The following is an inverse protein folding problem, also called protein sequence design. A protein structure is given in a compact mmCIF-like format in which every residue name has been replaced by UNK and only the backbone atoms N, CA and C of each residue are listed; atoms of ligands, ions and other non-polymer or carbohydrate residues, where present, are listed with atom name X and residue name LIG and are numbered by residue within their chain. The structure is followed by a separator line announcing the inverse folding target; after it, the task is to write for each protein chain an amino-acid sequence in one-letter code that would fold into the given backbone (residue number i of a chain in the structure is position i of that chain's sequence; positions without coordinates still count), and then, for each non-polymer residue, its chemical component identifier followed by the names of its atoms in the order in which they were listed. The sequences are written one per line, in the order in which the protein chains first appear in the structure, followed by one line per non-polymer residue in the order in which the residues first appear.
data_IF_570395954656
#
_entry.id   IF_570395954656
#
_cell.length_a   1.000
_cell.length_b   1.000
_cell.length_c   1.000
_cell.angle_alpha   90.00
_cell.angle_beta   90.00
_cell.angle_gamma   90.00
#
_symmetry.space_group_name_H-M   'P 1'
#
loop_
_entity.id
_entity.type
_entity.pdbx_description
1 polymer ?
#
# COMPACT_ATOMS: atom_id res chain seq x y z
N UNK A 1 -15.12 17.17 16.01
CA UNK A 1 -14.03 16.20 15.90
C UNK A 1 -13.67 15.15 16.18
N UNK A 2 -13.40 13.93 15.21
CA UNK A 2 -13.44 12.32 16.35
C UNK A 2 -11.75 12.57 16.66
N UNK A 3 -11.07 11.70 17.42
CA UNK A 3 -9.86 11.87 17.67
C UNK A 3 -9.50 10.49 16.80
N UNK A 4 -8.20 10.67 16.15
CA UNK A 4 -7.11 10.20 15.57
C UNK A 4 -6.63 9.05 16.43
N UNK A 5 -6.83 7.88 15.10
CA UNK A 5 -6.22 6.47 15.58
C UNK A 5 -6.84 5.45 16.16
N UNK A 6 -7.34 5.03 15.39
CA UNK A 6 -8.06 3.86 16.34
C UNK A 6 -7.21 2.15 15.96
N UNK A 7 -6.61 2.33 14.87
CA UNK A 7 -6.36 1.14 14.39
C UNK A 7 -4.69 0.73 13.86
N UNK A 8 -3.93 0.36 14.46
CA UNK A 8 -2.22 0.55 14.47
C UNK A 8 -1.82 -0.80 13.52
N UNK A 9 -1.74 -0.45 11.93
CA UNK A 9 -0.77 -1.45 11.06
C UNK A 9 0.48 -1.74 11.02
N UNK A 10 1.24 -2.60 11.13
CA UNK A 10 2.43 -3.07 11.18
C UNK A 10 2.82 -3.63 9.98
N UNK A 11 3.12 -2.79 8.87
CA UNK A 11 4.22 -3.45 7.97
C UNK A 11 5.47 -3.62 8.08
N UNK A 12 5.87 -4.82 7.57
CA UNK A 12 7.37 -5.42 7.78
C UNK A 12 7.47 -5.71 6.32
N UNK A 13 8.99 -5.31 5.57
CA UNK A 13 9.46 -5.92 4.43
C UNK A 13 10.53 -6.36 4.88
N UNK A 14 10.15 -7.76 4.36
CA UNK A 14 11.41 -9.28 4.32
C UNK A 14 11.34 -9.28 2.90
N UNK A 15 11.26 -8.67 1.87
CA UNK A 15 11.69 -8.28 0.82
C UNK A 15 13.11 -7.99 0.47
N UNK A 16 13.54 -8.19 -0.85
CA UNK A 16 14.25 -7.49 -1.47
C UNK A 16 13.90 -5.72 -2.44
N UNK A 17 12.73 -5.73 -2.55
CA UNK A 17 12.42 -4.48 -2.84
C UNK A 17 11.46 -3.40 -1.88
N UNK A 18 11.74 -1.76 -2.38
CA UNK A 18 10.85 -1.20 -1.77
C UNK A 18 9.53 -0.97 -1.87
N UNK A 19 8.87 -0.91 -0.90
CA UNK A 19 7.38 -0.84 -1.22
C UNK A 19 7.10 0.63 -0.61
N UNK A 20 6.06 0.92 -1.19
CA UNK A 20 5.14 1.72 -0.94
C UNK A 20 3.87 1.41 -0.01
N UNK A 21 3.40 1.72 0.80
CA UNK A 21 2.76 1.44 2.01
C UNK A 21 1.19 2.79 2.33
N UNK A 22 0.18 2.12 2.20
CA UNK A 22 -0.46 3.37 2.13
C UNK A 22 -2.05 2.79 2.42
N UNK A 23 -3.03 3.49 3.10
CA UNK A 23 -4.53 3.49 2.80
C UNK A 23 -5.23 3.53 1.95
N UNK A 24 -6.22 2.45 1.04
CA UNK A 24 -6.81 3.06 0.13
C UNK A 24 -8.18 2.76 0.50
N UNK A 25 -9.30 3.58 0.16
CA UNK A 25 -10.60 3.35 -0.44
C UNK A 25 -11.31 2.90 -1.23
N UNK A 26 -12.07 2.28 -1.51
CA UNK A 26 -12.86 1.70 -2.52
C UNK A 26 -12.50 0.36 -3.49
N UNK A 27 -12.59 0.66 -4.89
CA UNK A 27 -12.42 -0.94 -5.67
C UNK A 27 -10.76 -0.71 -5.65
N UNK A 28 -10.23 -2.03 -5.68
CA UNK A 28 -9.16 -2.42 -5.25
C UNK A 28 -8.03 -2.57 -6.37
N UNK A 29 -8.88 -2.10 -7.80
CA UNK A 29 -8.60 -2.14 -9.33
C UNK A 29 -8.15 -0.48 -9.56
N UNK A 30 -9.12 0.08 -9.46
CA UNK A 30 -9.66 1.62 -9.90
C UNK A 30 -8.53 2.69 -9.52
N UNK A 31 -8.49 2.81 -8.37
CA UNK A 31 -7.85 3.78 -7.28
C UNK A 31 -6.34 3.33 -7.44
N UNK A 32 -5.73 2.18 -7.04
CA UNK A 32 -4.35 1.52 -7.52
C UNK A 32 -3.99 2.46 -8.61
N UNK A 33 -4.90 1.75 -10.15
CA UNK A 33 -4.30 1.99 -11.17
C UNK A 33 -4.18 3.83 -11.71
N UNK A 34 -5.06 4.52 -11.03
CA UNK A 34 -5.10 6.34 -11.08
C UNK A 34 -3.92 6.14 -10.27
N UNK A 35 -3.46 5.85 -9.17
CA UNK A 35 -2.31 6.49 -8.44
C UNK A 35 -1.16 5.92 -8.98
N UNK A 36 -0.73 4.91 -9.45
CA UNK A 36 0.00 4.40 -10.15
C UNK A 36 0.60 5.34 -11.51
N UNK A 37 -0.68 5.60 -12.46
CA UNK A 37 -0.73 6.57 -13.55
C UNK A 37 0.07 7.76 -13.03
N UNK A 38 -0.64 8.44 -11.98
CA UNK A 38 -0.15 9.55 -11.17
C UNK A 38 1.31 9.46 -10.94
N UNK A 39 2.13 8.70 -10.49
CA UNK A 39 3.00 7.97 -10.15
C UNK A 39 4.17 8.28 -11.67
N UNK A 40 3.67 8.03 -12.20
CA UNK A 40 4.46 7.74 -13.88
C UNK A 40 4.51 9.20 -14.24
N UNK A 41 3.59 10.13 -14.67
CA UNK A 41 3.06 11.04 -14.98
C UNK A 41 4.19 12.14 -14.31
N UNK A 42 4.00 12.67 -12.88
CA UNK A 42 4.34 13.37 -12.30
C UNK A 42 5.69 13.45 -11.34
N UNK A 43 6.51 12.39 -11.17
CA UNK A 43 7.55 12.42 -10.68
C UNK A 43 7.50 12.73 -9.04
N UNK A 44 5.90 12.59 -8.19
CA UNK A 44 5.88 13.28 -7.11
C UNK A 44 5.53 11.79 -6.35
N UNK A 45 6.66 11.34 -5.84
CA UNK A 45 6.53 9.99 -4.91
C UNK A 45 5.60 10.33 -3.35
N UNK A 46 5.56 11.47 -2.84
CA UNK A 46 5.50 11.59 -1.61
C UNK A 46 3.67 11.87 -1.32
N UNK A 47 3.48 12.11 -2.44
CA UNK A 47 1.70 12.30 -2.15
C UNK A 47 0.89 11.69 -2.33
N UNK A 48 0.98 10.74 -3.83
CA UNK A 48 0.27 9.45 -3.71
C UNK A 48 0.19 8.29 -3.13
N UNK A 49 1.99 8.25 -2.15
CA UNK A 49 2.39 7.41 -1.55
C UNK A 49 2.79 8.02 -0.22
N UNK A 50 2.64 8.20 0.91
CA UNK A 50 2.94 8.76 1.91
C UNK A 50 3.60 8.28 2.72
N UNK A 51 4.03 6.99 2.78
CA UNK A 51 4.90 6.17 2.85
C UNK A 51 5.87 4.78 2.33
N UNK A 52 7.41 5.22 2.70
CA UNK A 52 8.19 3.88 1.64
C UNK A 52 8.71 3.18 3.11
N UNK A 53 8.78 2.21 2.40
CA UNK A 53 9.64 1.04 3.51
C UNK A 53 10.79 0.39 2.56
N UNK A 54 12.04 0.42 3.32
CA UNK A 54 12.99 -0.29 2.47
C UNK A 54 13.12 -1.46 2.97
N UNK A 55 14.15 -2.73 2.40
CA UNK A 55 14.22 -4.20 2.97
C UNK A 55 14.78 -3.80 4.17
N UNK A 56 13.96 -4.91 4.89
CA UNK A 56 14.54 -5.22 6.22
C UNK A 56 13.78 -4.25 7.13
N UNK A 57 13.34 -3.18 6.94
CA UNK A 57 12.29 -2.42 7.99
C UNK A 57 10.84 -2.32 8.43
N UNK A 58 10.55 -2.09 8.79
CA UNK A 58 9.35 -1.52 9.33
C UNK A 58 8.74 -0.56 9.78
N UNK A 59 7.61 -0.32 9.28
CA UNK A 59 6.88 0.69 9.65
C UNK A 59 5.44 0.77 10.27
N UNK A 60 4.68 1.63 11.05
CA UNK A 60 3.40 1.68 11.62
C UNK A 60 2.73 2.52 10.89
N UNK A 61 1.34 2.44 10.32
CA UNK A 61 0.59 2.71 9.90
C UNK A 61 -0.55 3.00 11.12
N UNK A 62 -0.79 4.02 11.23
CA UNK A 62 -2.17 4.80 12.26
C UNK A 62 -3.59 4.60 11.36
N UNK A 63 -4.21 3.79 11.32
CA UNK A 63 -5.45 3.59 10.45
C UNK A 63 -6.49 3.74 11.07
N UNK A 64 -7.68 4.22 10.53
CA UNK A 64 -9.33 4.03 10.86
C UNK A 64 -9.51 2.55 10.61
N UNK A 65 -9.58 2.12 9.72
CA UNK A 65 -10.07 1.20 8.80
C UNK A 65 -11.34 0.82 9.53
N UNK A 66 -12.51 1.75 9.00
CA UNK A 66 -13.61 2.05 8.84
C UNK A 66 -14.37 1.11 7.70
N UNK A 67 -15.27 0.29 7.37
CA UNK A 67 -15.77 -0.10 7.05
C UNK A 67 -15.04 -0.65 5.36
N UNK A 68 -14.88 -0.07 4.33
CA UNK A 68 -14.18 -0.30 2.99
C UNK A 68 -12.80 0.18 3.08
N UNK A 69 -11.68 0.64 4.07
CA UNK A 69 -10.48 0.97 3.87
C UNK A 69 -9.70 -0.37 4.03
N UNK A 70 -8.46 -0.14 3.53
CA UNK A 70 -7.70 -1.58 3.37
C UNK A 70 -6.74 -1.12 3.20
N UNK A 71 -5.66 -1.36 3.39
CA UNK A 71 -3.70 -1.17 3.79
C UNK A 71 -3.52 -2.09 2.93
N UNK A 72 -2.69 -0.94 1.67
CA UNK A 72 -1.80 -1.98 0.74
C UNK A 72 -0.09 -1.32 0.87
N UNK A 73 0.32 -2.81 -0.16
CA UNK A 73 1.86 -2.05 0.06
C UNK A 73 2.17 -2.56 -1.51
N UNK A 74 2.70 -1.21 -2.50
CA UNK A 74 2.81 -1.54 -3.69
C UNK A 74 4.67 -1.62 -3.92
N UNK A 75 4.89 -2.93 -4.71
CA UNK A 75 6.28 -3.13 -5.20
C UNK A 75 6.66 -1.92 -5.87
N UNK A 76 7.51 -1.19 -4.99
CA UNK A 76 8.15 -0.17 -6.24
C UNK A 76 8.94 -0.16 -7.19
N UNK A 77 9.74 -0.93 -6.89
CA UNK A 77 10.65 -1.29 -8.59
C UNK A 77 9.68 -1.99 -9.64
N UNK A 78 8.45 -2.94 -9.45
CA UNK A 78 7.53 -2.95 -10.56
C UNK A 78 6.86 -1.97 -10.77
N UNK A 79 6.63 -0.92 -10.17
CA UNK A 79 6.16 0.27 -10.49
C UNK A 79 6.45 1.16 -11.41
N UNK A 80 7.46 0.82 -10.73
CA UNK A 80 9.38 2.13 -11.86
C UNK A 80 9.23 1.42 -13.07
N UNK A 81 9.08 0.53 -13.22
CA UNK A 81 9.64 -0.83 -14.72
C UNK A 81 7.87 -0.08 -15.46
N UNK A 82 7.05 -0.04 -14.86
CA UNK A 82 5.33 0.10 -15.30
C UNK A 82 5.46 1.35 -15.92
N UNK A 83 6.30 2.19 -15.16
CA UNK A 83 6.59 3.12 -15.78
C UNK A 83 7.26 3.69 -17.00
N UNK A 84 8.07 2.78 -17.12
CA UNK A 84 9.15 2.99 -18.18
C UNK A 84 8.56 2.16 -19.41
N UNK A 85 7.39 1.22 -18.99
CA UNK A 85 6.53 0.60 -19.90
C UNK A 85 5.53 1.09 -21.42
N UNK A 86 5.12 1.82 -21.61
CA UNK A 86 3.95 2.02 -21.93
C UNK A 86 2.85 0.53 -23.09
N UNK A 87 3.86 -0.42 -23.17
CA UNK A 87 3.22 -1.52 -23.71
C UNK A 87 2.68 -2.62 -23.15
N UNK A 88 2.84 -2.54 -21.81
CA UNK A 88 2.07 -3.19 -20.92
C UNK A 88 1.06 -2.91 -20.34
N UNK A 89 -0.04 -3.82 -21.05
CA UNK A 89 -1.82 -3.88 -20.46
C UNK A 89 -2.27 -4.13 -18.66
N UNK A 90 -3.08 -3.43 -18.33
CA UNK A 90 -3.47 -3.45 -17.07
C UNK A 90 -3.58 -5.15 -16.23
N UNK A 91 -3.84 -5.99 -17.61
CA UNK A 91 -4.12 -7.35 -16.87
C UNK A 91 -3.37 -8.14 -16.43
N UNK A 92 -1.84 -7.78 -16.11
CA UNK A 92 -0.78 -8.14 -15.29
C UNK A 92 -0.57 -7.55 -13.59
N UNK A 93 -1.45 -6.60 -13.52
CA UNK A 93 -1.16 -5.33 -13.04
C UNK A 93 -1.84 -5.34 -11.05
N UNK A 94 -2.09 -6.50 -10.86
CA UNK A 94 -1.63 -6.50 -9.40
C UNK A 94 -0.88 -7.96 -8.76
N UNK A 95 -0.24 -8.27 -9.17
CA UNK A 95 0.88 -8.96 -8.89
C UNK A 95 2.04 -8.16 -8.00
N UNK A 96 1.83 -6.87 -8.47
CA UNK A 96 2.80 -5.81 -6.98
C UNK A 96 2.43 -5.21 -6.49
N UNK A 97 0.72 -5.44 -6.03
CA UNK A 97 0.26 -4.82 -4.91
C UNK A 97 -0.30 -5.83 -4.08
N UNK A 98 -0.06 -5.64 -2.83
CA UNK A 98 -0.26 -6.78 -2.07
C UNK A 98 -1.28 -5.52 -0.91
N UNK A 99 -2.85 -6.61 -1.12
CA UNK A 99 -4.10 -5.42 -0.32
C UNK A 99 -3.93 -6.25 1.01
N UNK A 100 -4.13 -5.66 1.85
CA UNK A 100 -4.49 -6.31 3.10
C UNK A 100 -5.83 -6.06 3.70
N UNK A 101 -6.83 -6.87 4.02
CA UNK A 101 -7.84 -6.85 4.67
C UNK A 101 -8.29 -6.44 6.28
N UNK A 102 -9.84 -6.28 6.88
CA UNK A 102 -9.62 -6.20 7.54
C UNK A 102 -9.74 -7.82 8.75
N UNK A 103 -9.90 -8.52 7.67
CA UNK A 103 -10.26 -10.03 8.17
C UNK A 103 -9.58 -10.76 9.37
N UNK A 104 -8.39 -10.23 9.77
CA UNK A 104 -7.17 -10.52 10.80
C UNK A 104 -7.32 -9.85 11.78
N UNK A 105 -7.62 -8.81 12.26
CA UNK A 105 -7.68 -8.32 13.63
C UNK A 105 -7.73 -9.07 14.82
N UNK A 106 -7.29 -8.94 15.48
CA UNK A 106 -6.81 -9.60 17.14
C UNK A 106 -7.88 -8.25 17.72
N UNK A 107 -8.87 -8.71 17.65
CA UNK A 107 -10.16 -7.59 18.16
C UNK A 107 -9.87 -7.29 19.81
N UNK A 108 -9.03 -7.77 20.64
CA UNK A 108 -8.78 -7.57 21.49
C UNK A 108 -7.47 -5.98 21.64
N UNK A 109 -6.63 -6.22 20.12
CA UNK A 109 -5.38 -5.01 20.52
C UNK A 109 -5.52 -4.38 19.73
N UNK A 110 -5.84 -3.91 18.44
CA UNK A 110 -6.62 -2.97 17.91
C UNK A 110 -5.02 -2.87 16.74
N UNK A 111 -4.40 -4.04 16.85
CA UNK A 111 -2.95 -4.05 16.02
C UNK A 111 -3.38 -5.08 15.10
N UNK A 112 -2.70 -5.19 13.60
CA UNK A 112 -2.27 -5.93 13.06
C UNK A 112 -0.80 -5.70 12.22
N UNK A 113 -0.42 -7.33 11.80
CA UNK A 113 0.87 -6.94 11.47
C UNK A 113 0.92 -7.62 9.89
N UNK A 114 1.81 -7.03 8.98
CA UNK A 114 1.75 -7.32 7.72
C UNK A 114 3.46 -7.63 7.11
N UNK A 115 3.29 -9.22 6.95
CA UNK A 115 4.97 -9.84 6.99
C UNK A 115 4.79 -9.45 5.07
N UNK A 116 5.90 -8.69 4.24
CA UNK A 116 5.93 -8.29 2.84
C UNK A 116 6.81 -9.53 2.44
N UNK A 117 6.94 -10.36 1.99
CA UNK A 117 8.08 -11.66 1.00
C UNK A 117 8.17 -11.13 -0.27
#
# INVERSE_FOLDING_TARGET
MHPAGDLQVTFVNNSASRYFVDESEGCDSCNIYSDAKNYCQNNYPDHCFPKVIMPGQSVVLETKFKFVMKAIAINADSLDKFCGNTNEGITNKCTWVKIFHNDHLATTNKTCTFIIK
#
